data_IF_220226306719
#
_entry.id   IF_220226306719
#
_cell.length_a   1.000
_cell.length_b   1.000
_cell.length_c   1.000
_cell.angle_alpha   90.00
_cell.angle_beta   90.00
_cell.angle_gamma   90.00
#
_symmetry.space_group_name_H-M   'P 1'
#
loop_
_entity.id
_entity.type
_entity.pdbx_description
1 polymer ?
#
# COMPACT_ATOMS: atom_id res chain seq x y z
N UNK A 1 -17.98 27.59 3.92
CA UNK A 1 -17.28 27.09 3.12
C UNK A 1 -15.52 27.43 3.22
N UNK A 2 -14.72 27.27 3.79
CA UNK A 2 -14.15 27.80 3.87
C UNK A 2 -13.00 28.67 3.11
N UNK A 3 -12.30 29.60 3.04
CA UNK A 3 -11.75 30.92 2.41
C UNK A 3 -10.22 29.99 1.78
N UNK A 4 -9.67 29.12 2.49
CA UNK A 4 -8.80 28.12 1.54
C UNK A 4 -9.05 27.48 0.49
N UNK A 5 -10.37 26.70 0.82
CA UNK A 5 -10.69 25.90 0.00
C UNK A 5 -11.18 26.70 -1.37
N UNK A 6 -11.81 28.22 -1.57
CA UNK A 6 -11.99 28.88 -2.39
C UNK A 6 -11.10 29.52 -3.41
N UNK A 7 -9.92 29.52 -2.83
CA UNK A 7 -8.54 30.04 -3.35
C UNK A 7 -7.82 28.64 -4.13
N UNK A 8 -8.05 27.48 -3.76
CA UNK A 8 -7.39 26.43 -4.29
C UNK A 8 -8.08 26.37 -5.01
N UNK A 9 -9.75 26.01 -5.60
CA UNK A 9 -10.85 25.90 -6.77
C UNK A 9 -10.14 27.02 -7.54
N UNK A 10 -9.67 28.22 -7.28
CA UNK A 10 -9.49 29.04 -8.29
C UNK A 10 -8.17 29.54 -8.58
N UNK A 11 -6.90 28.85 -7.93
CA UNK A 11 -5.61 28.22 -8.41
C UNK A 11 -5.78 27.32 -9.57
N UNK A 12 -6.40 26.03 -9.56
CA UNK A 12 -6.63 24.96 -10.24
C UNK A 12 -7.27 25.75 -11.43
N UNK A 13 -8.25 26.45 -11.83
CA UNK A 13 -8.95 26.84 -12.45
C UNK A 13 -8.43 28.13 -13.53
N UNK A 14 -6.93 28.43 -13.10
CA UNK A 14 -5.84 29.54 -13.58
C UNK A 14 -4.98 28.86 -14.76
N UNK A 15 -4.45 27.38 -13.99
CA UNK A 15 -3.54 26.30 -14.53
C UNK A 15 -3.84 26.29 -15.90
N UNK A 16 -2.98 25.96 -16.91
CA UNK A 16 -2.92 25.07 -18.62
C UNK A 16 -2.21 23.88 -18.31
N UNK A 17 -2.95 22.93 -18.12
CA UNK A 17 -3.01 21.82 -18.43
C UNK A 17 -2.57 21.08 -19.74
N UNK A 18 -1.34 20.95 -19.81
CA UNK A 18 -1.62 19.94 -21.45
C UNK A 18 -0.58 18.73 -21.14
N UNK A 19 -1.61 17.62 -21.81
CA UNK A 19 -0.79 16.14 -22.38
C UNK A 19 0.05 16.38 -23.56
N UNK A 20 1.45 16.10 -23.22
CA UNK A 20 2.06 16.01 -24.25
C UNK A 20 2.93 14.32 -23.68
N UNK A 21 4.05 14.67 -23.84
CA UNK A 21 5.23 13.53 -22.93
C UNK A 21 5.27 13.46 -21.44
N UNK A 22 4.20 13.79 -20.64
CA UNK A 22 3.74 13.77 -18.96
C UNK A 22 2.60 14.83 -18.74
N UNK A 23 2.34 14.95 -17.96
CA UNK A 23 1.40 15.82 -17.06
C UNK A 23 2.41 17.19 -17.23
N UNK A 24 1.92 18.34 -17.83
CA UNK A 24 2.79 19.73 -18.13
C UNK A 24 1.76 20.67 -17.31
N UNK A 25 2.01 21.54 -16.40
CA UNK A 25 1.01 22.11 -15.95
C UNK A 25 1.73 23.29 -15.68
N UNK A 26 0.76 24.37 -16.17
CA UNK A 26 1.45 25.94 -16.33
C UNK A 26 1.01 26.97 -14.98
N UNK A 27 2.04 27.61 -14.04
CA UNK A 27 1.01 28.58 -13.22
C UNK A 27 1.52 29.42 -13.59
N UNK A 28 0.45 30.31 -13.00
CA UNK A 28 1.03 32.13 -12.67
C UNK A 28 2.08 32.41 -11.56
N UNK A 29 2.81 32.56 -11.71
CA UNK A 29 4.09 33.09 -10.64
C UNK A 29 3.93 34.12 -10.10
N UNK A 30 3.20 34.85 -10.01
CA UNK A 30 3.14 35.93 -9.22
C UNK A 30 1.75 35.76 -7.94
N UNK A 31 0.98 34.64 -8.76
CA UNK A 31 -0.29 34.12 -7.52
C UNK A 31 0.55 33.27 -6.75
N UNK A 32 1.31 32.11 -7.25
CA UNK A 32 2.23 31.06 -6.90
C UNK A 32 2.90 31.81 -5.66
N UNK A 33 3.38 33.23 -5.97
CA UNK A 33 4.08 33.79 -4.99
C UNK A 33 3.87 34.63 -3.97
N UNK A 34 2.53 34.99 -3.92
CA UNK A 34 1.27 35.34 -3.46
C UNK A 34 0.91 34.73 -2.38
N UNK A 35 0.36 33.31 -2.57
CA UNK A 35 -0.09 32.05 -1.83
C UNK A 35 1.05 31.01 -1.26
N UNK A 36 1.95 31.05 -1.98
CA UNK A 36 3.36 29.99 -1.24
C UNK A 36 4.28 30.56 -2.04
N UNK A 37 4.87 31.41 -0.78
CA UNK A 37 6.58 31.64 -1.17
C UNK A 37 7.36 31.51 -0.66
N UNK A 38 6.79 30.41 0.33
CA UNK A 38 8.10 29.42 0.74
C UNK A 38 8.79 28.21 -0.36
N UNK A 39 7.27 27.85 -1.26
CA UNK A 39 7.81 26.44 -1.98
C UNK A 39 7.81 27.56 -3.33
N UNK A 40 7.65 28.94 -3.73
CA UNK A 40 8.13 29.50 -5.00
C UNK A 40 9.76 29.89 -4.68
N UNK A 41 10.06 29.93 -3.24
CA UNK A 41 11.32 29.87 -3.21
C UNK A 41 12.02 29.03 -3.60
N UNK A 42 11.90 27.63 -3.01
CA UNK A 42 12.15 26.37 -2.99
C UNK A 42 12.81 25.72 -4.58
N UNK A 43 11.29 26.20 -4.83
CA UNK A 43 11.38 26.03 -6.57
C UNK A 43 12.45 26.67 -7.42
N UNK A 44 12.53 28.19 -7.35
CA UNK A 44 13.47 28.68 -7.83
C UNK A 44 14.81 28.25 -7.49
N UNK A 45 14.90 28.34 -6.00
CA UNK A 45 16.30 28.15 -5.85
C UNK A 45 17.16 26.68 -5.87
N UNK A 46 16.18 25.54 -6.55
CA UNK A 46 15.97 24.55 -6.84
C UNK A 46 17.02 23.77 -5.57
N UNK A 47 16.42 24.22 -4.22
CA UNK A 47 17.52 23.89 -2.88
C UNK A 47 17.21 22.38 -2.72
N UNK A 48 16.47 21.93 -3.26
CA UNK A 48 15.61 20.21 -2.63
C UNK A 48 15.38 19.43 -4.10
N UNK A 49 15.66 19.07 -4.60
CA UNK A 49 14.97 18.19 -6.14
C UNK A 49 15.58 17.06 -5.72
N UNK A 50 14.96 16.38 -5.83
CA UNK A 50 14.33 14.47 -6.12
C UNK A 50 14.61 14.27 -7.27
N UNK A 51 15.61 13.47 -7.95
CA UNK A 51 15.40 13.16 -9.18
C UNK A 51 14.39 11.64 -8.99
N UNK A 52 13.85 11.85 -10.30
CA UNK A 52 12.64 10.54 -10.26
C UNK A 52 13.49 9.80 -11.79
N UNK A 53 14.00 8.41 -11.11
CA UNK A 53 14.87 8.01 -12.48
C UNK A 53 13.80 7.07 -13.04
N UNK A 54 12.65 6.85 -12.75
CA UNK A 54 11.97 6.10 -13.26
C UNK A 54 10.39 5.87 -12.60
N UNK A 55 9.38 6.22 -13.60
CA UNK A 55 8.18 5.78 -13.68
C UNK A 55 7.57 4.48 -13.67
N UNK A 56 7.13 3.90 -12.66
CA UNK A 56 6.21 2.45 -12.60
C UNK A 56 4.83 2.66 -13.60
N UNK A 57 5.24 2.70 -14.96
CA UNK A 57 3.74 2.48 -15.69
C UNK A 57 3.10 1.38 -15.58
N UNK A 58 2.04 0.53 -15.22
CA UNK A 58 1.37 -1.01 -15.14
C UNK A 58 1.72 -2.05 -16.39
N UNK A 59 2.28 -1.22 -17.18
CA UNK A 59 2.51 -1.94 -18.58
C UNK A 59 3.90 -2.85 -18.89
N UNK A 60 4.77 -1.91 -17.74
CA UNK A 60 5.84 -3.35 -18.20
C UNK A 60 6.60 -4.06 -16.88
N UNK A 61 5.77 -5.21 -16.54
CA UNK A 61 6.05 -6.06 -15.78
C UNK A 61 6.88 -6.63 -16.76
N UNK A 62 7.96 -6.35 -16.98
CA UNK A 62 9.04 -7.76 -16.91
C UNK A 62 9.47 -8.03 -15.42
N UNK A 63 9.31 -8.92 -15.17
CA UNK A 63 9.77 -9.79 -13.68
C UNK A 63 11.73 -9.88 -13.75
N UNK A 64 11.57 -8.86 -12.49
CA UNK A 64 12.79 -8.46 -11.80
C UNK A 64 12.20 -9.32 -10.88
N UNK A 65 13.62 -10.14 -10.73
CA UNK A 65 13.53 -11.27 -9.76
C UNK A 65 13.72 -10.75 -8.35
N UNK A 66 14.10 -9.93 -7.87
CA UNK A 66 13.61 -8.50 -7.60
C UNK A 66 11.99 -8.97 -7.01
N UNK A 67 11.12 -8.09 -7.43
CA UNK A 67 9.75 -8.18 -7.20
C UNK A 67 8.91 -8.92 -6.88
N UNK A 68 9.41 -10.08 -7.05
CA UNK A 68 8.55 -11.54 -6.50
C UNK A 68 9.18 -11.52 -4.46
N UNK A 69 9.81 -10.49 -4.44
CA UNK A 69 9.78 -10.41 -2.82
C UNK A 69 8.61 -10.00 -1.81
N UNK A 70 8.28 -8.48 -2.81
CA UNK A 70 7.15 -8.08 -2.21
C UNK A 70 5.79 -8.00 -2.37
N UNK A 71 4.98 -9.16 -2.99
CA UNK A 71 3.98 -9.65 -2.65
C UNK A 71 3.35 -9.55 -1.13
N UNK A 72 4.24 -10.08 -0.43
CA UNK A 72 4.15 -10.71 1.06
C UNK A 72 4.65 -9.29 1.53
N UNK A 73 4.87 -8.34 1.62
CA UNK A 73 4.50 -7.17 2.81
C UNK A 73 3.58 -6.49 2.12
N UNK A 74 3.61 -6.11 0.58
CA UNK A 74 2.61 -5.16 0.27
C UNK A 74 1.21 -5.11 0.42
N UNK A 75 0.58 -6.75 0.40
CA UNK A 75 -1.23 -6.70 0.58
C UNK A 75 -1.10 -8.61 1.43
N UNK A 76 -0.96 -8.73 2.56
CA UNK A 76 -1.27 -9.90 3.14
C UNK A 76 -2.32 -10.51 3.13
N UNK A 77 -2.67 -11.82 2.50
CA UNK A 77 -3.43 -12.75 2.23
C UNK A 77 -4.29 -12.94 3.69
N UNK A 78 -5.36 -13.35 3.43
CA UNK A 78 -6.01 -14.50 4.82
C UNK A 78 -4.75 -15.54 5.24
N UNK A 79 -4.17 -16.26 4.56
CA UNK A 79 -3.18 -17.48 5.08
C UNK A 79 -2.25 -16.50 5.78
N UNK A 80 -1.84 -15.47 5.56
CA UNK A 80 -0.35 -14.54 5.90
C UNK A 80 -1.12 -14.48 7.61
N UNK A 81 -2.50 -13.79 7.68
CA UNK A 81 -2.93 -13.50 9.10
C UNK A 81 -2.96 -14.40 9.80
N UNK A 82 -3.23 -15.76 9.45
CA UNK A 82 -3.70 -17.22 10.22
C UNK A 82 -2.09 -17.61 10.51
N UNK A 83 -1.10 -17.64 9.59
CA UNK A 83 0.27 -18.18 10.20
C UNK A 83 0.97 -17.13 11.09
N UNK A 84 0.23 -16.47 11.56
CA UNK A 84 0.70 -15.31 12.92
C UNK A 84 -0.10 -15.27 14.13
N UNK A 85 -1.17 -16.51 13.89
CA UNK A 85 -2.15 -16.73 15.13
C UNK A 85 -1.77 -17.89 16.09
N UNK A 86 -1.27 -16.74 17.57
CA UNK A 86 -1.03 -18.45 18.63
C UNK A 86 -2.23 -19.02 18.69
N UNK A 87 -3.53 -18.40 18.77
CA UNK A 87 -4.47 -19.25 19.28
C UNK A 87 -5.72 -19.11 18.07
N UNK A 88 -6.66 -20.77 18.42
CA UNK A 88 -7.72 -20.84 17.32
C UNK A 88 -8.38 -19.79 17.65
N UNK A 89 -8.87 -18.72 18.66
CA UNK A 89 -9.79 -17.76 19.09
C UNK A 89 -9.56 -16.76 17.45
N UNK A 90 -7.87 -16.34 18.00
CA UNK A 90 -7.30 -15.39 17.23
C UNK A 90 -7.51 -15.37 15.88
N UNK A 91 -7.40 -16.60 15.45
CA UNK A 91 -7.58 -17.49 13.74
C UNK A 91 -9.06 -16.90 13.44
N UNK A 92 -10.05 -17.49 14.52
CA UNK A 92 -11.36 -17.20 14.10
C UNK A 92 -12.08 -15.77 13.78
N UNK A 93 -10.96 -14.84 14.83
CA UNK A 93 -11.81 -13.48 14.92
C UNK A 93 -11.55 -12.59 13.65
N UNK A 94 -9.64 -13.55 13.15
CA UNK A 94 -9.33 -12.79 11.61
C UNK A 94 -10.28 -12.86 10.71
N UNK A 95 -10.24 -14.51 10.59
CA UNK A 95 -11.05 -14.93 9.49
C UNK A 95 -12.52 -14.32 9.13
N UNK A 96 -13.22 -14.14 10.63
CA UNK A 96 -15.10 -13.68 10.43
C UNK A 96 -14.49 -11.65 10.42
N UNK A 97 -13.66 -11.40 10.59
CA UNK A 97 -13.34 -10.01 10.16
C UNK A 97 -12.93 -9.53 8.54
N UNK A 98 -12.30 -10.71 8.31
CA UNK A 98 -12.22 -10.74 7.18
C UNK A 98 -13.31 -10.57 6.02
N UNK A 99 -14.06 -11.67 6.18
CA UNK A 99 -15.40 -12.02 6.02
C UNK A 99 -16.37 -10.88 5.73
N UNK A 100 -16.37 -10.27 6.88
CA UNK A 100 -17.40 -9.15 7.35
C UNK A 100 -16.99 -7.83 5.95
N UNK A 101 -15.74 -7.80 5.86
CA UNK A 101 -15.18 -6.81 4.68
C UNK A 101 -15.07 -7.24 3.42
N UNK A 102 -15.90 -8.83 3.24
CA UNK A 102 -15.81 -9.35 1.68
C UNK A 102 -14.75 -9.34 1.20
N UNK A 103 -13.43 -9.63 1.83
CA UNK A 103 -11.77 -9.93 0.99
C UNK A 103 -11.83 -11.68 1.38
N UNK A 104 -12.73 -12.64 1.70
CA UNK A 104 -12.57 -13.95 1.19
C UNK A 104 -14.02 -14.15 0.73
N UNK A 105 -14.14 -15.25 -0.05
CA UNK A 105 -15.79 -15.57 -0.58
C UNK A 105 -16.07 -16.09 0.54
N UNK A 106 -17.53 -17.10 0.72
CA UNK A 106 -18.20 -17.50 1.70
C UNK A 106 -17.32 -19.24 1.72
N UNK A 107 -17.17 -19.12 0.37
CA UNK A 107 -16.76 -20.79 0.02
C UNK A 107 -15.67 -21.28 1.25
N UNK A 108 -14.45 -20.09 0.61
CA UNK A 108 -12.92 -20.15 1.48
C UNK A 108 -13.48 -19.77 3.23
N UNK A 109 -13.81 -19.28 3.69
CA UNK A 109 -14.27 -18.75 4.87
C UNK A 109 -14.66 -20.46 5.32
N UNK A 110 -15.72 -20.92 5.17
CA UNK A 110 -16.08 -22.42 5.41
C UNK A 110 -15.30 -22.89 5.46
N UNK A 111 -14.62 -23.30 4.42
CA UNK A 111 -13.56 -24.45 4.43
C UNK A 111 -12.30 -24.02 5.42
N UNK A 112 -11.56 -22.92 5.92
CA UNK A 112 -11.15 -22.41 7.07
C UNK A 112 -11.72 -22.76 8.39
N UNK A 113 -13.06 -22.52 8.15
CA UNK A 113 -13.92 -23.08 9.63
C UNK A 113 -13.54 -24.52 10.28
N UNK A 114 -13.98 -24.91 8.51
CA UNK A 114 -14.04 -26.34 9.19
C UNK A 114 -12.39 -26.61 9.62
N UNK A 115 -11.31 -26.49 8.79
CA UNK A 115 -10.03 -26.97 9.10
C UNK A 115 -9.85 -26.64 10.55
N UNK A 116 -10.28 -25.39 10.91
CA UNK A 116 -10.09 -25.05 12.47
C UNK A 116 -10.92 -25.68 13.06
N UNK A 117 -11.81 -26.87 12.75
CA UNK A 117 -12.40 -26.83 13.99
C UNK A 117 -11.77 -29.02 14.22
N UNK A 118 -11.04 -29.21 13.70
CA UNK A 118 -10.00 -30.37 13.94
C UNK A 118 -9.57 -30.11 14.89
N UNK A 119 -8.96 -31.19 15.66
CA UNK A 119 -8.19 -31.73 16.71
C UNK A 119 -6.81 -31.00 16.14
N UNK A 120 -6.46 -30.01 16.91
CA UNK A 120 -4.78 -29.35 16.71
C UNK A 120 -5.22 -28.89 14.88
N UNK A 121 -5.96 -28.01 14.98
CA UNK A 121 -6.59 -27.46 13.32
C UNK A 121 -5.82 -26.48 12.74
N UNK A 122 -5.38 -25.77 14.12
CA UNK A 122 -4.43 -24.22 13.79
C UNK A 122 -3.09 -24.56 13.37
N UNK A 123 -2.38 -25.46 13.99
CA UNK A 123 -1.42 -25.87 14.01
C UNK A 123 -0.74 -26.60 12.48
N UNK A 124 -2.02 -27.47 12.32
CA UNK A 124 -1.74 -28.27 11.02
C UNK A 124 -2.05 -27.70 9.82
N UNK A 125 -2.72 -26.22 9.98
CA UNK A 125 -3.43 -25.71 9.07
C UNK A 125 -1.95 -24.94 8.67
N UNK A 126 -1.67 -24.12 9.69
CA UNK A 126 -0.84 -23.03 9.68
C UNK A 126 0.80 -24.13 8.95
N UNK A 127 0.81 -25.31 9.82
CA UNK A 127 2.00 -26.42 8.70
C UNK A 127 1.93 -26.60 7.67
N UNK A 128 0.69 -26.56 7.15
CA UNK A 128 0.52 -26.76 5.63
C UNK A 128 0.84 -25.54 4.62
N UNK A 129 0.12 -24.38 5.14
CA UNK A 129 0.33 -23.51 4.60
C UNK A 129 1.86 -22.47 4.59
N UNK A 130 2.45 -22.92 5.23
CA UNK A 130 3.88 -22.94 5.06
C UNK A 130 5.08 -22.49 6.28
N UNK A 131 3.82 -22.88 7.37
CA UNK A 131 4.63 -22.47 8.73
C UNK A 131 3.87 -21.76 9.55
N UNK A 132 4.69 -21.31 10.96
CA UNK A 132 4.42 -20.13 11.71
C UNK A 132 5.33 -19.05 11.23
N UNK A 133 4.61 -17.79 11.27
CA UNK A 133 5.22 -16.78 10.98
C UNK A 133 5.94 -15.63 12.64
N UNK A 134 6.73 -15.70 12.74
CA UNK A 134 6.97 -15.34 14.16
C UNK A 134 7.07 -14.45 14.35
N UNK A 135 6.95 -13.39 15.13
CA UNK A 135 7.39 -12.07 15.74
C UNK A 135 8.56 -11.62 14.64
N UNK A 136 8.67 -10.18 14.29
CA UNK A 136 9.32 -9.84 13.26
C UNK A 136 10.00 -10.61 11.99
N UNK A 137 9.34 -11.60 11.75
CA UNK A 137 9.46 -12.41 10.43
C UNK A 137 9.66 -11.29 9.02
N UNK A 138 8.94 -10.42 9.27
CA UNK A 138 9.04 -9.36 7.98
C UNK A 138 10.59 -8.85 8.18
N UNK A 139 10.81 -8.44 9.15
CA UNK A 139 11.71 -7.08 9.67
C UNK A 139 13.38 -8.96 9.40
N UNK A 140 13.27 -9.95 9.68
CA UNK A 140 14.17 -10.96 9.74
C UNK A 140 14.44 -11.47 8.32
N UNK A 141 13.20 -11.40 7.68
CA UNK A 141 13.18 -11.97 5.78
C UNK A 141 13.84 -10.93 5.36
N UNK A 142 13.48 -9.64 5.18
CA UNK A 142 13.52 -8.60 4.16
C UNK A 142 14.54 -7.23 4.70
N UNK A 143 15.28 -7.38 5.93
CA UNK A 143 15.63 -5.83 6.61
C UNK A 143 16.72 -6.24 6.70
N UNK A 144 17.41 -8.00 6.67
CA UNK A 144 18.82 -7.79 7.06
C UNK A 144 20.03 -7.33 6.22
N UNK A 145 19.39 -6.59 4.96
CA UNK A 145 20.55 -6.28 4.22
C UNK A 145 20.43 -4.76 3.97
N UNK A 146 20.07 -4.11 4.51
CA UNK A 146 20.04 -2.13 4.41
C UNK A 146 20.96 -2.00 5.44
#
# INVERSE_FOLDING_TARGET
MDKKIKVKEQIINNSEISQGNGLNISYNKEDLKKHFPNLTSEIVQSKKQLSIDAIRTKEEHKEDPFETYKEDLSNPGVFDFIRRCESLKEALEIIEYLFKRKEIPEELYNLIKESLSEEDGLNKLISKIGGYKEPGYYQNKYYKNI
#
